data_IF_932627474334
#
_entry.id   IF_932627474334
#
_cell.length_a   1.000
_cell.length_b   1.000
_cell.length_c   1.000
_cell.angle_alpha   90.00
_cell.angle_beta   90.00
_cell.angle_gamma   90.00
#
_symmetry.space_group_name_H-M   'P 1'
#
loop_
_entity.id
_entity.type
_entity.pdbx_description
1 polymer ?
#
# COMPACT_ATOMS: atom_id res chain seq x y z
N UNK A 1 -10.74 28.17 14.43
CA UNK A 1 -9.59 27.96 13.62
C UNK A 1 -9.14 26.27 14.03
N UNK A 2 -9.13 25.82 15.14
CA UNK A 2 -8.86 24.46 15.86
C UNK A 2 -9.41 23.48 14.62
N UNK A 3 -11.12 23.55 14.76
CA UNK A 3 -11.42 22.67 13.49
C UNK A 3 -11.07 22.67 12.07
N UNK A 4 -10.63 23.95 11.53
CA UNK A 4 -9.85 23.78 9.98
C UNK A 4 -8.79 22.80 10.03
N UNK A 5 -7.97 23.29 11.15
CA UNK A 5 -6.95 22.56 11.05
C UNK A 5 -7.07 21.19 11.23
N UNK A 6 -8.20 20.61 12.27
CA UNK A 6 -7.75 18.75 12.42
C UNK A 6 -8.53 18.82 11.20
N UNK A 7 -9.56 18.93 10.35
CA UNK A 7 -10.23 18.95 9.32
C UNK A 7 -9.21 18.44 7.97
N UNK A 8 -8.05 19.30 8.04
CA UNK A 8 -7.07 19.35 7.08
C UNK A 8 -6.31 18.39 7.35
N UNK A 9 -6.08 17.30 8.88
CA UNK A 9 -5.12 16.70 9.04
C UNK A 9 -6.21 15.03 8.81
N UNK A 10 -7.20 15.27 8.61
CA UNK A 10 -8.09 14.09 8.09
C UNK A 10 -7.70 13.87 6.89
N UNK A 11 -8.13 14.86 6.10
CA UNK A 11 -7.91 14.73 4.69
C UNK A 11 -6.45 14.33 4.21
N UNK A 12 -5.61 14.72 4.72
CA UNK A 12 -4.23 13.86 4.48
C UNK A 12 -4.05 12.79 5.13
N UNK A 13 -4.45 12.61 6.31
CA UNK A 13 -3.54 11.01 7.27
C UNK A 13 -4.31 10.30 6.44
N UNK A 14 -5.91 10.09 5.92
CA UNK A 14 -6.82 9.09 5.74
C UNK A 14 -6.58 8.29 4.47
N UNK A 15 -6.55 9.28 3.51
CA UNK A 15 -5.53 8.57 2.03
C UNK A 15 -4.86 8.03 2.45
N UNK A 16 -3.85 8.46 3.43
CA UNK A 16 -2.38 7.84 3.45
C UNK A 16 -2.34 6.12 4.28
N UNK A 17 -3.19 6.27 5.60
CA UNK A 17 -3.50 5.60 6.07
C UNK A 17 -3.91 4.39 5.20
N UNK A 18 -5.14 4.74 4.43
CA UNK A 18 -5.98 3.62 3.95
C UNK A 18 -4.73 2.64 2.90
N UNK A 19 -4.17 3.69 2.23
CA UNK A 19 -2.74 3.15 1.02
C UNK A 19 -1.89 2.20 1.55
N UNK A 20 -1.34 2.49 2.83
CA UNK A 20 -0.56 2.06 3.71
C UNK A 20 -0.79 0.74 3.71
N UNK A 21 -2.17 0.59 4.65
CA UNK A 21 -2.77 -0.70 4.94
C UNK A 21 -3.52 -1.55 4.23
N UNK A 22 -3.51 -1.11 2.72
CA UNK A 22 -4.03 -1.81 1.54
C UNK A 22 -2.74 -2.07 1.05
N UNK A 23 -1.31 -1.53 0.86
CA UNK A 23 -0.06 -2.24 0.87
C UNK A 23 0.39 -3.15 1.48
N UNK A 24 -0.46 -3.45 2.79
CA UNK A 24 0.21 -4.46 4.18
C UNK A 24 -1.08 -5.41 3.19
N UNK A 25 -2.13 -5.40 3.21
CA UNK A 25 -2.86 -6.56 2.69
C UNK A 25 -2.69 -7.18 1.66
N UNK A 26 -2.51 -6.54 0.67
CA UNK A 26 -1.90 -6.90 -0.55
C UNK A 26 -0.94 -7.74 -0.95
N UNK A 27 0.57 -7.24 -0.10
CA UNK A 27 1.72 -7.94 0.44
C UNK A 27 1.66 -8.94 1.00
N UNK A 28 1.13 -9.32 1.92
CA UNK A 28 0.57 -10.46 2.68
C UNK A 28 -0.31 -11.40 2.14
N UNK A 29 -0.84 -11.26 0.59
CA UNK A 29 -1.75 -11.89 0.04
C UNK A 29 -1.41 -13.35 -0.98
N UNK A 30 -1.01 -14.06 -0.26
CA UNK A 30 -0.76 -16.05 -0.56
C UNK A 30 -1.60 -15.96 -1.86
N UNK A 31 -2.92 -15.68 -1.94
CA UNK A 31 -3.67 -16.31 -3.06
C UNK A 31 -3.15 -15.47 -4.39
N UNK A 32 -3.05 -14.24 -3.94
CA UNK A 32 -2.35 -13.03 -5.11
C UNK A 32 -1.30 -12.97 -5.55
N UNK A 33 0.05 -13.28 -5.00
CA UNK A 33 1.24 -13.75 -5.50
C UNK A 33 1.19 -15.28 -6.66
N UNK A 34 0.39 -15.80 -5.88
CA UNK A 34 0.49 -17.19 -6.23
C UNK A 34 -0.65 -17.10 -7.83
N UNK A 35 -1.14 -16.39 -7.95
CA UNK A 35 -2.06 -15.92 -8.72
C UNK A 35 -1.24 -15.19 -10.23
N UNK A 36 -0.36 -14.38 -9.55
CA UNK A 36 0.49 -13.68 -10.40
C UNK A 36 1.76 -14.49 -10.40
N UNK A 37 2.39 -14.99 -9.93
CA UNK A 37 3.07 -16.36 -10.59
C UNK A 37 2.78 -16.97 -11.49
N UNK A 38 1.54 -17.40 -11.59
CA UNK A 38 1.21 -18.16 -13.08
C UNK A 38 1.34 -17.45 -14.08
N UNK A 39 0.44 -16.15 -13.63
CA UNK A 39 0.24 -14.95 -14.70
C UNK A 39 1.59 -14.88 -15.64
N UNK A 40 2.53 -14.62 -14.60
CA UNK A 40 3.57 -14.18 -15.28
C UNK A 40 4.78 -15.34 -15.69
N UNK A 41 4.22 -16.39 -15.54
CA UNK A 41 5.12 -17.57 -15.72
C UNK A 41 6.85 -17.44 -14.93
N UNK A 42 6.74 -16.92 -13.73
CA UNK A 42 7.36 -17.01 -12.70
C UNK A 42 8.55 -18.06 -12.74
N UNK A 43 8.07 -19.69 -12.17
CA UNK A 43 8.38 -20.36 -12.38
C UNK A 43 9.49 -20.59 -13.76
N UNK A 44 9.48 -20.44 -14.38
CA UNK A 44 10.17 -20.98 -16.14
C UNK A 44 11.57 -19.41 -15.88
N UNK A 45 10.75 -18.24 -15.48
CA UNK A 45 11.84 -17.16 -15.27
C UNK A 45 12.89 -17.52 -14.50
N UNK A 46 12.58 -18.01 -13.03
CA UNK A 46 13.41 -18.31 -12.43
C UNK A 46 13.91 -19.53 -12.20
N UNK A 47 13.18 -20.29 -12.84
CA UNK A 47 13.94 -21.96 -12.10
C UNK A 47 13.31 -22.77 -10.94
N UNK A 48 12.35 -21.54 -10.46
CA UNK A 48 11.93 -22.05 -9.18
C UNK A 48 10.64 -22.91 -9.06
N UNK A 49 10.24 -23.70 -8.59
CA UNK A 49 9.17 -24.75 -8.90
C UNK A 49 8.08 -23.59 -7.37
N UNK A 50 6.74 -23.84 -8.00
CA UNK A 50 5.67 -22.86 -7.11
C UNK A 50 5.43 -23.19 -5.33
N UNK A 51 5.91 -24.24 -5.14
CA UNK A 51 5.92 -24.23 -3.67
C UNK A 51 7.46 -23.42 -2.79
N UNK A 52 8.30 -23.70 -3.85
CA UNK A 52 9.62 -22.83 -3.44
C UNK A 52 9.54 -21.04 -3.69
N UNK A 53 8.85 -20.56 -4.63
CA UNK A 53 8.48 -19.70 -4.72
C UNK A 53 7.84 -18.92 -3.80
N UNK A 54 6.81 -19.73 -3.76
CA UNK A 54 6.03 -19.30 -2.45
C UNK A 54 6.75 -19.28 -0.87
N UNK A 55 7.28 -20.54 -0.57
CA UNK A 55 8.38 -20.53 0.36
C UNK A 55 9.46 -18.96 0.42
N UNK A 56 10.25 -18.77 -0.57
CA UNK A 56 10.79 -17.45 -0.62
C UNK A 56 9.79 -16.53 -0.44
N UNK A 57 8.91 -16.24 -1.02
CA UNK A 57 8.03 -15.02 -0.89
C UNK A 57 7.63 -15.13 0.82
N UNK A 58 7.42 -16.00 1.15
CA UNK A 58 6.82 -16.09 2.72
C UNK A 58 8.13 -15.03 3.32
N UNK A 59 9.25 -16.12 3.22
CA UNK A 59 10.61 -15.42 3.51
C UNK A 59 10.75 -13.60 3.55
N UNK A 60 10.74 -13.26 2.84
CA UNK A 60 10.58 -11.94 1.72
C UNK A 60 9.81 -11.02 2.31
N UNK A 61 8.11 -11.35 2.92
CA UNK A 61 7.55 -10.82 3.47
C UNK A 61 7.56 -10.69 5.08
N UNK A 62 8.33 -11.72 5.74
CA UNK A 62 8.52 -11.82 6.70
C UNK A 62 9.92 -10.95 7.07
N UNK A 63 10.71 -10.91 6.28
CA UNK A 63 11.48 -9.66 6.51
C UNK A 63 10.79 -8.33 6.21
N UNK A 64 10.31 -8.16 5.17
CA UNK A 64 9.75 -6.86 4.85
C UNK A 64 8.72 -6.34 6.06
N UNK A 65 8.46 -7.22 7.12
CA UNK A 65 7.09 -6.77 7.98
C UNK A 65 8.41 -7.22 9.34
N UNK A 66 9.64 -7.46 9.57
CA UNK A 66 10.36 -6.87 10.74
C UNK A 66 9.87 -8.68 11.22
N UNK A 67 9.93 -9.48 11.04
CA UNK A 67 9.84 -11.12 11.55
C UNK A 67 11.27 -11.78 11.10
N UNK A 68 11.88 -10.95 10.17
CA UNK A 68 13.48 -11.56 9.85
C UNK A 68 13.91 -10.65 9.89
N UNK A 69 15.66 -10.84 10.22
CA UNK A 69 16.58 -9.93 10.60
C UNK A 69 17.24 -9.21 9.20
N UNK A 70 17.46 -10.41 8.43
CA UNK A 70 18.21 -10.17 7.33
C UNK A 70 17.98 -11.23 5.93
N UNK A 71 18.20 -10.14 4.48
CA UNK A 71 17.63 -10.61 3.61
C UNK A 71 18.16 -12.19 2.40
N UNK A 72 19.42 -12.72 3.72
CA UNK A 72 19.99 -13.62 2.66
C UNK A 72 19.19 -14.78 2.80
N UNK A 73 18.12 -15.22 1.79
CA UNK A 73 17.31 -16.32 1.35
C UNK A 73 17.79 -17.73 0.72
N UNK A 74 17.99 -18.73 1.23
CA UNK A 74 18.40 -19.73 0.23
C UNK A 74 17.74 -20.27 -0.35
N UNK A 75 17.78 -21.03 -1.27
CA UNK A 75 16.83 -21.83 -1.85
C UNK A 75 17.27 -23.09 -3.02
N UNK A 76 16.34 -23.62 -3.61
CA UNK A 76 16.51 -24.34 -4.83
C UNK A 76 16.45 -23.32 -6.38
N UNK A 77 17.30 -23.45 -7.22
CA UNK A 77 16.98 -23.12 -8.20
C UNK A 77 17.43 -24.10 -9.05
N UNK A 78 16.85 -24.42 -10.23
CA UNK A 78 16.71 -25.33 -11.33
C UNK A 78 17.93 -26.99 -10.71
N UNK A 79 17.06 -27.74 -9.15
CA UNK A 79 17.58 -28.52 -8.31
C UNK A 79 18.78 -28.26 -7.91
N UNK A 80 18.95 -26.61 -7.62
CA UNK A 80 20.47 -26.57 -7.11
C UNK A 80 19.96 -25.68 -6.07
N UNK A 81 20.85 -26.32 -4.59
CA UNK A 81 20.59 -25.58 -3.28
C UNK A 81 21.85 -24.16 -3.58
N UNK A 82 20.77 -22.84 -3.41
CA UNK A 82 22.10 -22.06 -3.06
C UNK A 82 21.45 -20.63 -2.19
N UNK A 83 22.07 -19.41 -2.75
CA UNK A 83 21.58 -18.38 -1.94
C UNK A 83 20.72 -17.41 -3.57
N UNK A 84 19.30 -17.54 -3.38
CA UNK A 84 18.67 -16.52 -4.33
C UNK A 84 18.82 -15.53 -4.62
N UNK A 85 19.37 -14.60 -4.11
CA UNK A 85 20.00 -13.10 -4.40
C UNK A 85 21.14 -12.77 -4.21
N UNK A 86 21.59 -12.34 -5.29
CA UNK A 86 22.78 -11.55 -5.37
C UNK A 86 23.09 -10.39 -4.36
N UNK A 87 24.21 -10.34 -4.34
CA UNK A 87 24.96 -8.87 -3.34
C UNK A 87 23.64 -7.54 -3.66
N UNK A 88 24.00 -7.28 -4.86
CA UNK A 88 23.06 -5.69 -5.31
C UNK A 88 21.46 -5.74 -4.44
N UNK A 89 20.97 -7.03 -4.74
CA UNK A 89 19.74 -7.32 -4.42
C UNK A 89 19.12 -7.70 -3.02
N UNK A 90 20.21 -7.87 -2.26
CA UNK A 90 20.45 -7.52 -0.99
C UNK A 90 20.52 -6.33 -0.48
N UNK A 91 21.38 -5.57 -1.38
CA UNK A 91 21.61 -4.41 -0.31
C UNK A 91 20.09 -2.95 -0.76
N UNK A 92 19.56 -3.84 -2.18
CA UNK A 92 18.45 -3.22 -2.30
C UNK A 92 17.16 -3.29 -1.56
N UNK A 93 16.79 -4.47 -1.36
CA UNK A 93 15.74 -5.14 -0.35
C UNK A 93 16.15 -5.11 1.43
N UNK A 94 17.61 -4.17 1.23
CA UNK A 94 17.83 -3.53 3.23
C UNK A 94 17.65 -2.26 2.59
N UNK A 95 17.82 -1.82 1.81
CA UNK A 95 17.10 -0.47 1.54
C UNK A 95 15.21 -0.37 1.55
N UNK A 96 14.84 -1.31 0.67
CA UNK A 96 13.48 -1.48 0.95
C UNK A 96 12.79 -1.62 2.16
N UNK A 97 13.06 -2.48 2.79
CA UNK A 97 13.13 -2.80 4.68
C UNK A 97 12.86 -1.60 5.20
N UNK A 98 13.91 -1.28 5.21
CA UNK A 98 13.73 0.36 6.04
C UNK A 98 12.76 1.21 5.30
N UNK A 99 12.43 1.61 4.35
CA UNK A 99 11.27 1.91 3.70
C UNK A 99 10.15 1.96 4.20
N UNK A 100 9.73 0.09 4.28
CA UNK A 100 8.83 -0.59 4.95
C UNK A 100 8.42 0.05 6.32
N UNK A 101 9.43 -0.45 6.84
CA UNK A 101 9.94 0.00 8.36
C UNK A 101 9.13 1.16 8.33
N UNK A 102 9.34 2.44 8.15
CA UNK A 102 9.41 3.30 8.00
C UNK A 102 7.64 3.84 7.95
N UNK A 103 7.30 3.17 6.81
CA UNK A 103 6.23 3.19 5.89
C UNK A 103 5.20 2.58 7.26
N UNK A 104 5.17 1.80 8.09
CA UNK A 104 4.21 1.09 8.86
C UNK A 104 4.43 2.16 10.11
N UNK A 105 5.82 1.92 10.58
CA UNK A 105 5.36 3.06 11.62
C UNK A 105 4.49 4.25 11.38
N UNK A 106 4.81 5.16 10.24
CA UNK A 106 4.25 6.26 10.06
C UNK A 106 2.48 5.97 9.61
N UNK A 107 2.60 5.25 9.20
CA UNK A 107 0.78 4.65 9.17
C UNK A 107 0.27 4.41 10.29
N UNK A 108 0.52 4.04 11.34
CA UNK A 108 0.02 2.98 12.88
C UNK A 108 0.51 4.68 13.49
N UNK A 109 1.26 5.63 13.52
CA UNK A 109 1.68 6.56 14.32
C UNK A 109 0.31 7.75 13.61
N UNK A 110 0.02 7.55 12.20
CA UNK A 110 -1.28 8.04 11.72
C UNK A 110 -2.59 8.03 11.91
N UNK A 111 -2.62 6.89 12.01
CA UNK A 111 -4.37 5.94 12.81
C UNK A 111 -4.59 6.13 13.80
N UNK A 112 -3.64 6.07 15.09
CA UNK A 112 -2.83 6.88 16.13
C UNK A 112 -3.49 8.22 16.14
N UNK A 113 -3.37 9.08 15.63
CA UNK A 113 -3.93 10.31 15.52
C UNK A 113 -5.83 10.43 14.61
N UNK A 114 -5.92 9.58 13.54
CA UNK A 114 -7.07 9.70 13.03
C UNK A 114 -7.63 9.25 14.32
N UNK A 115 -7.59 8.31 14.98
CA UNK A 115 -8.81 7.53 16.31
C UNK A 115 -8.92 8.68 16.83
N UNK A 116 -7.90 9.54 18.21
CA UNK A 116 -7.76 10.45 18.84
C UNK A 116 -9.00 11.71 18.02
N UNK A 117 -8.56 11.24 16.73
CA UNK A 117 -9.65 13.01 16.37
C UNK A 117 -11.02 12.32 15.85
N UNK A 118 -11.00 11.16 15.32
CA UNK A 118 -12.64 10.32 15.47
C UNK A 118 -13.12 10.50 17.02
N UNK A 119 -12.32 10.08 18.42
CA UNK A 119 -13.11 9.79 19.47
C UNK A 119 -13.81 11.59 19.82
N UNK A 120 -12.67 12.98 19.21
CA UNK A 120 -13.27 14.13 19.91
C UNK A 120 -14.65 14.70 18.85
N UNK A 121 -14.39 13.75 17.33
CA UNK A 121 -15.73 14.01 16.61
C UNK A 121 -17.04 13.25 16.79
N UNK A 122 -16.83 12.26 17.93
CA UNK A 122 -18.10 11.58 18.49
C UNK A 122 -19.10 12.42 18.87
N UNK A 123 -18.91 13.92 19.24
CA UNK A 123 -19.34 15.07 19.92
C UNK A 123 -19.43 15.93 18.79
N UNK A 124 -19.08 15.69 17.26
CA UNK A 124 -19.23 16.79 16.17
C UNK A 124 -19.30 16.15 15.08
N UNK A 125 -20.42 15.23 15.18
CA UNK A 125 -20.46 13.82 14.06
C UNK A 125 -21.02 14.46 12.59
N UNK A 126 -21.53 15.96 12.72
CA UNK A 126 -21.81 16.40 11.50
C UNK A 126 -19.87 16.73 10.42
N UNK A 127 -19.27 17.26 11.90
CA UNK A 127 -18.38 18.04 10.77
C UNK A 127 -17.46 16.72 11.00
N UNK A 128 -17.38 15.98 11.54
CA UNK A 128 -16.43 14.27 11.28
C UNK A 128 -16.69 13.53 9.84
N UNK A 129 -18.26 13.44 9.61
CA UNK A 129 -18.95 13.20 8.61
C UNK A 129 -18.33 13.72 7.14
N UNK A 130 -18.67 15.30 7.30
CA UNK A 130 -18.10 15.60 6.74
C UNK A 130 -16.40 15.90 5.96
N UNK A 131 -15.77 15.96 7.12
CA UNK A 131 -14.20 15.34 6.75
C UNK A 131 -14.05 14.71 6.33
N UNK A 132 -14.17 13.67 6.77
CA UNK A 132 -14.65 12.12 6.24
C UNK A 132 -14.80 12.07 4.72
N UNK A 133 -15.96 12.46 3.72
CA UNK A 133 -16.31 12.68 2.88
C UNK A 133 -15.47 13.35 2.13
N UNK A 134 -15.17 14.36 2.64
CA UNK A 134 -13.62 15.29 1.87
C UNK A 134 -12.51 14.83 1.73
N UNK A 135 -11.97 14.35 2.44
CA UNK A 135 -11.07 13.05 2.58
C UNK A 135 -11.07 12.30 1.18
N UNK A 136 -12.20 11.49 1.29
CA UNK A 136 -12.56 10.79 -0.07
C UNK A 136 -12.71 11.47 -1.16
N UNK A 137 -13.23 12.62 -1.52
CA UNK A 137 -13.01 13.60 -2.58
C UNK A 137 -11.79 13.68 -3.04
N UNK A 138 -10.96 14.03 -1.89
CA UNK A 138 -9.87 14.71 -2.27
C UNK A 138 -8.98 13.55 -2.59
N UNK A 139 -9.12 12.60 -2.45
CA UNK A 139 -8.13 11.09 -2.44
C UNK A 139 -8.34 10.88 -3.86
N UNK A 140 -9.78 10.48 -4.20
CA UNK A 140 -9.80 10.30 -5.71
C UNK A 140 -9.30 11.34 -6.14
N UNK A 141 -9.30 12.52 -6.25
CA UNK A 141 -8.97 13.78 -7.50
C UNK A 141 -7.29 13.40 -7.75
N UNK A 142 -6.79 13.23 -6.50
CA UNK A 142 -5.28 12.46 -6.47
C UNK A 142 -5.10 10.95 -7.22
N UNK A 143 -5.61 10.30 -6.81
CA UNK A 143 -5.54 9.00 -7.67
C UNK A 143 -5.91 8.77 -8.34
N UNK A 144 -6.61 10.21 -9.55
CA UNK A 144 -7.00 10.31 -10.71
C UNK A 144 -5.63 10.95 -11.81
N UNK A 145 -4.78 11.77 -10.91
CA UNK A 145 -3.98 12.53 -11.13
C UNK A 145 -3.14 11.08 -11.25
N UNK A 146 -2.63 10.83 -10.32
CA UNK A 146 -1.54 10.20 -9.97
C UNK A 146 -1.80 8.35 -10.97
N UNK A 147 -2.87 8.29 -11.11
CA UNK A 147 -3.39 6.88 -11.55
C UNK A 147 -2.97 7.15 -13.28
N UNK A 148 -3.46 7.93 -13.96
CA UNK A 148 -3.77 8.91 -15.47
C UNK A 148 -1.79 9.03 -15.88
N UNK A 149 -1.01 9.11 -14.57
CA UNK A 149 0.43 9.38 -15.00
C UNK A 149 0.96 8.08 -15.00
N UNK A 150 0.84 7.18 -13.93
CA UNK A 150 1.06 5.57 -14.20
C UNK A 150 0.75 5.02 -15.56
N UNK A 151 -0.44 5.22 -16.08
CA UNK A 151 -0.80 4.55 -17.24
C UNK A 151 -0.26 5.25 -18.22
N UNK A 152 0.20 6.12 -18.30
CA UNK A 152 0.91 6.73 -19.87
C UNK A 152 2.09 6.01 -19.65
N UNK A 153 2.83 6.38 -18.55
CA UNK A 153 4.10 5.93 -18.68
C UNK A 153 5.29 5.44 -17.34
N UNK A 154 4.73 4.17 -17.24
CA UNK A 154 4.62 3.49 -15.79
C UNK A 154 6.24 3.39 -15.42
N UNK A 155 7.00 2.81 -16.24
CA UNK A 155 8.50 2.56 -16.23
C UNK A 155 8.99 4.29 -15.66
N UNK A 156 8.45 5.34 -16.40
CA UNK A 156 9.58 6.52 -16.00
C UNK A 156 9.02 6.75 -14.04
N UNK A 157 7.34 6.96 -13.96
CA UNK A 157 6.92 7.02 -12.53
C UNK A 157 7.46 6.20 -11.81
N UNK A 158 7.87 4.70 -12.06
CA UNK A 158 8.71 3.88 -11.11
C UNK A 158 10.34 4.05 -11.16
N UNK A 159 10.58 4.60 -12.23
CA UNK A 159 11.96 5.14 -11.53
C UNK A 159 12.43 6.27 -11.03
N UNK A 160 11.48 7.19 -11.10
CA UNK A 160 11.08 8.58 -10.13
C UNK A 160 11.28 7.97 -9.26
N UNK A 161 10.22 7.29 -8.63
CA UNK A 161 9.67 6.32 -7.23
C UNK A 161 11.33 5.94 -6.46
N UNK A 162 12.18 5.22 -7.61
CA UNK A 162 13.18 4.68 -6.78
C UNK A 162 14.32 6.03 -6.48
N UNK A 163 14.42 6.77 -7.42
CA UNK A 163 15.30 8.20 -7.28
C UNK A 163 14.82 8.93 -6.26
N UNK A 164 13.57 9.12 -6.08
CA UNK A 164 13.06 9.86 -4.14
C UNK A 164 13.29 9.13 -3.30
N UNK A 165 13.45 8.21 -3.27
CA UNK A 165 13.48 6.98 -2.05
C UNK A 165 15.22 6.41 -1.72
N UNK A 166 15.90 6.46 -2.88
CA UNK A 166 17.15 5.41 -2.74
C UNK A 166 17.96 6.26 -3.68
N UNK A 167 19.15 6.78 -3.01
CA UNK A 167 20.29 7.50 -3.37
C UNK A 167 21.29 7.03 -3.93
N UNK A 168 21.26 5.60 -3.99
CA UNK A 168 22.02 5.11 -5.02
C UNK A 168 21.39 4.12 -5.91
N UNK A 169 22.49 3.30 -6.60
CA UNK A 169 22.09 2.82 -7.94
C UNK A 169 21.80 1.19 -7.92
N UNK A 170 21.41 0.19 -6.69
CA UNK A 170 21.34 -1.03 -6.10
C UNK A 170 20.00 -1.13 -6.86
N UNK A 171 19.17 -0.32 -6.62
CA UNK A 171 17.70 -0.61 -7.15
C UNK A 171 17.50 -1.11 -8.93
N UNK A 172 18.76 -0.47 -9.88
CA UNK A 172 18.49 -1.13 -11.36
C UNK A 172 19.42 -2.19 -11.04
N UNK A 173 18.19 -3.15 -11.65
CA UNK A 173 18.47 -4.67 -11.28
C UNK A 173 18.89 -5.14 -12.97
N UNK A 174 19.37 -5.81 -13.33
CA UNK A 174 19.34 -6.71 -14.95
C UNK A 174 18.69 -7.53 -14.86
N UNK A 175 17.67 -8.11 -15.54
CA UNK A 175 16.71 -9.06 -15.64
C UNK A 175 17.66 -10.42 -16.14
N UNK A 176 18.68 -10.61 -16.38
CA UNK A 176 20.00 -11.21 -17.08
C UNK A 176 20.04 -12.14 -15.99
N UNK A 177 20.59 -11.15 -14.71
CA UNK A 177 21.21 -11.66 -13.87
C UNK A 177 20.83 -11.75 -12.39
N UNK A 178 19.51 -11.09 -12.08
CA UNK A 178 18.37 -10.57 -10.96
C UNK A 178 17.72 -11.76 -11.30
N UNK A 179 17.46 -12.11 -10.00
CA UNK A 179 16.15 -13.38 -9.66
C UNK A 179 15.35 -12.19 -9.11
N UNK A 180 15.53 -10.65 -8.35
CA UNK A 180 14.54 -10.85 -7.63
C UNK A 180 13.75 -9.65 -8.47
N UNK A 181 13.91 -9.26 -9.59
CA UNK A 181 12.84 -8.90 -10.95
C UNK A 181 12.37 -9.77 -11.21
N UNK A 182 13.21 -11.10 -11.80
CA UNK A 182 12.08 -12.18 -12.42
C UNK A 182 10.96 -12.78 -11.55
N UNK A 183 11.27 -13.01 -10.30
CA UNK A 183 10.30 -12.75 -9.44
C UNK A 183 9.09 -11.74 -9.06
N UNK A 184 9.51 -10.57 -9.47
CA UNK A 184 8.08 -9.44 -9.41
C UNK A 184 8.63 -8.94 -10.97
N UNK A 185 8.26 -9.61 -12.12
CA UNK A 185 8.78 -8.81 -13.21
C UNK A 185 7.37 -7.79 -13.54
N UNK A 186 8.06 -6.49 -14.11
CA UNK A 186 6.92 -5.41 -14.24
C UNK A 186 5.62 -5.56 -14.39
N UNK A 187 5.01 -6.59 -14.85
CA UNK A 187 3.80 -6.52 -15.29
C UNK A 187 3.52 -6.96 -13.93
N UNK A 188 3.65 -8.20 -13.26
CA UNK A 188 3.58 -8.33 -11.68
C UNK A 188 3.24 -7.03 -11.04
N UNK A 189 4.46 -6.20 -11.12
CA UNK A 189 4.60 -5.27 -9.92
C UNK A 189 3.68 -4.23 -10.51
N UNK A 190 3.24 -4.00 -11.69
CA UNK A 190 1.83 -2.94 -11.82
C UNK A 190 0.76 -3.57 -11.36
N UNK A 191 0.77 -4.97 -11.58
CA UNK A 191 -0.84 -5.68 -10.77
C UNK A 191 -0.64 -5.51 -9.27
N UNK A 192 0.36 -5.41 -8.62
CA UNK A 192 0.37 -5.11 -7.13
C UNK A 192 -0.24 -3.75 -7.04
N UNK A 193 0.50 -2.75 -7.86
CA UNK A 193 0.14 -1.46 -8.05
C UNK A 193 -1.41 -1.30 -7.65
N UNK A 194 -1.76 -1.50 -9.30
CA UNK A 194 -3.17 -1.41 -9.19
C UNK A 194 -4.22 -2.07 -8.06
N UNK A 195 -3.45 -3.47 -7.57
CA UNK A 195 -4.55 -3.80 -6.35
C UNK A 195 -4.52 -2.91 -5.14
N UNK A 196 -3.15 -2.52 -4.96
CA UNK A 196 -2.96 -1.43 -3.53
C UNK A 196 -4.15 -0.68 -4.07
N UNK A 197 -4.56 0.13 -5.29
CA UNK A 197 -5.01 1.26 -5.58
C UNK A 197 -6.75 1.10 -5.86
N UNK A 198 -6.94 -0.24 -5.74
CA UNK A 198 -8.40 -0.87 -5.91
C UNK A 198 -9.08 -1.27 -4.40
N UNK A 199 -8.06 -1.65 -4.31
CA UNK A 199 -8.25 -1.97 -2.59
C UNK A 199 -8.62 -0.87 -1.46
N UNK A 200 -7.58 0.22 -1.97
CA UNK A 200 -7.76 1.93 -1.08
C UNK A 200 -8.87 2.22 -1.59
N UNK A 201 -9.55 2.14 -2.92
CA UNK A 201 -10.27 2.90 -3.84
C UNK A 201 -11.93 2.49 -2.56
N UNK A 202 -12.03 1.15 -2.87
CA UNK A 202 -12.85 0.26 -2.25
C UNK A 202 -13.26 0.70 -0.95
N UNK A 203 -11.95 0.94 0.14
CA UNK A 203 -12.50 1.02 1.57
C UNK A 203 -12.63 2.61 1.35
N UNK A 204 -12.10 3.91 0.60
CA UNK A 204 -12.31 5.01 0.60
C UNK A 204 -14.01 4.94 0.44
N UNK A 205 -14.14 4.61 -0.23
CA UNK A 205 -15.81 5.02 -1.44
C UNK A 205 -16.68 4.25 -0.06
N UNK A 206 -16.49 3.01 0.63
CA UNK A 206 -17.38 2.48 1.30
C UNK A 206 -17.74 3.36 2.83
N UNK A 207 -16.39 4.00 3.36
CA UNK A 207 -16.09 5.24 4.08
C UNK A 207 -17.09 6.29 3.67
N UNK A 208 -17.11 7.18 2.41
CA UNK A 208 -17.63 8.18 2.02
C UNK A 208 -18.95 7.93 1.95
N UNK A 209 -19.39 6.96 1.69
CA UNK A 209 -20.95 6.31 1.46
C UNK A 209 -21.35 5.98 3.11
N UNK A 210 -20.90 5.40 4.30
CA UNK A 210 -21.54 5.49 4.97
C UNK A 210 -21.45 6.74 5.69
N UNK A 211 -20.54 7.31 5.91
CA UNK A 211 -20.74 9.00 5.91
C UNK A 211 -21.44 9.63 5.69
N UNK A 212 -21.83 9.74 4.11
CA UNK A 212 -23.00 10.30 3.72
C UNK A 212 -24.33 10.06 4.15
N UNK A 213 -24.92 8.34 4.63
CA UNK A 213 -25.82 8.27 4.87
C UNK A 213 -26.14 8.60 6.57
N UNK A 214 -24.38 8.34 7.17
CA UNK A 214 -25.28 8.84 8.61
C UNK A 214 -24.82 10.34 8.96
N UNK A 215 -24.61 11.30 8.15
CA UNK A 215 -24.92 12.62 7.82
C UNK A 215 -26.26 13.04 7.68
N UNK A 216 -26.68 12.26 6.61
CA UNK A 216 -28.27 12.38 6.17
C UNK A 216 -28.78 11.75 7.65
N UNK A 217 -28.75 11.43 8.18
CA UNK A 217 -29.84 11.09 9.28
C UNK A 217 -29.58 11.92 10.45
N UNK A 218 -28.39 11.86 10.58
CA UNK A 218 -28.08 13.64 11.43
C UNK A 218 -28.95 15.30 11.30
N UNK A 219 -29.11 15.05 10.15
CA UNK A 219 -29.55 16.35 9.38
C UNK A 219 -31.32 16.26 9.54
N UNK A 220 -31.36 14.52 9.54
CA UNK A 220 -33.14 14.64 9.54
C UNK A 220 -33.52 15.00 11.17
N UNK A 221 -32.65 14.59 12.27
CA UNK A 221 -32.87 14.07 13.52
C UNK A 221 -33.05 15.58 14.13
N UNK A 222 -31.88 16.52 13.96
CA UNK A 222 -32.55 18.04 13.89
C UNK A 222 -33.34 18.13 13.64
N UNK A 223 -33.89 18.17 12.00
CA UNK A 223 -34.79 19.20 11.73
C UNK A 223 -36.12 18.68 12.64
N UNK A 224 -36.60 17.06 12.76
CA UNK A 224 -37.84 16.89 13.70
C UNK A 224 -37.65 17.34 15.10
N UNK A 225 -36.48 17.83 15.62
CA UNK A 225 -36.13 18.07 16.94
C UNK A 225 -37.02 19.40 17.18
N UNK A 226 -36.27 20.73 15.73
CA UNK A 226 -36.75 22.42 15.77
C UNK A 226 -38.59 22.34 15.15
N UNK A 227 -39.44 21.56 15.46
CA UNK A 227 -40.36 21.00 14.97
C UNK A 227 -41.60 20.78 15.81
N UNK A 228 -40.70 20.35 16.94
CA UNK A 228 -41.47 20.04 17.72
C UNK A 228 -41.14 20.85 19.11
N UNK A 229 -40.85 22.12 19.19
CA UNK A 229 -40.84 23.35 20.15
C UNK A 229 -41.61 24.02 19.52
#
# INVERSE_FOLDING_TARGET
>A
MKEKILKLIVIILMPAVMLLTSLEIVVKSDSFFLEQYDINNVENATGMEIDELMRVTDEIQDFLFGKREDFNIKGTIDGVEQEIFNEREIIHMDDVGVLFDKGILFRNVAAMVLLFIGIYGISKRKWLYKSLILSAATYFVVLIALGGLLYLDFNRYFNLFHEIFFSNDYWILDPADSVLINMVPINFFMSIVKRILLTSSATMMGIAFLCGILLKREVKHEGNFNIRD
#
